data_IF_225634581966
#
_entry.id   IF_225634581966
#
_cell.length_a   1.000
_cell.length_b   1.000
_cell.length_c   1.000
_cell.angle_alpha   90.00
_cell.angle_beta   90.00
_cell.angle_gamma   90.00
#
_symmetry.space_group_name_H-M   'P 1'
#
loop_
_entity.id
_entity.type
_entity.pdbx_description
1 polymer ?
#
# COMPACT_ATOMS: atom_id res chain seq x y z
N UNK A 1 14.00 -13.98 -4.69
CA UNK A 1 13.76 -13.40 -3.89
C UNK A 1 12.71 -14.70 -2.97
N UNK A 2 11.72 -14.68 -1.52
CA UNK A 2 10.85 -15.80 -1.59
C UNK A 2 10.00 -15.08 -2.09
N UNK A 3 9.18 -16.07 -2.39
CA UNK A 3 7.73 -15.80 -3.23
C UNK A 3 6.54 -15.04 -2.81
N UNK A 4 6.72 -14.86 -1.07
CA UNK A 4 5.93 -13.71 -0.41
C UNK A 4 6.35 -12.64 -0.67
N UNK A 5 7.59 -12.36 -0.56
CA UNK A 5 9.03 -11.01 -1.01
C UNK A 5 7.97 -10.34 -2.36
N UNK A 6 8.19 -11.69 -3.60
CA UNK A 6 7.63 -10.82 -4.64
C UNK A 6 6.18 -10.43 -4.87
N UNK A 7 5.54 -11.24 -3.91
CA UNK A 7 3.84 -11.39 -4.40
C UNK A 7 3.89 -9.76 -3.52
N UNK A 8 4.40 -9.20 -2.42
CA UNK A 8 4.31 -8.14 -1.70
C UNK A 8 5.11 -6.76 -2.60
N UNK A 9 5.66 -7.11 -3.25
CA UNK A 9 6.29 -5.80 -3.97
C UNK A 9 5.23 -5.65 -5.39
N UNK A 10 4.93 -6.87 -5.97
CA UNK A 10 3.85 -6.74 -7.09
C UNK A 10 3.07 -5.81 -6.45
N UNK A 11 2.35 -6.02 -5.61
CA UNK A 11 1.46 -5.45 -4.83
C UNK A 11 1.72 -3.95 -4.80
N UNK A 12 2.86 -3.25 -3.78
CA UNK A 12 3.32 -2.31 -4.17
C UNK A 12 3.69 -1.25 -5.45
N UNK A 13 3.69 -2.27 -6.27
CA UNK A 13 4.05 -1.54 -7.55
C UNK A 13 2.52 -1.34 -8.15
N UNK A 14 1.02 -2.07 -7.63
CA UNK A 14 -0.09 -1.73 -8.49
C UNK A 14 -0.46 -0.60 -7.30
N UNK A 15 -0.23 -0.63 -6.23
CA UNK A 15 -0.23 0.47 -5.27
C UNK A 15 -0.02 1.80 -5.86
N UNK A 16 1.81 1.60 -6.27
CA UNK A 16 2.05 2.91 -6.97
C UNK A 16 1.53 3.44 -8.26
N UNK A 17 1.00 2.40 -8.78
CA UNK A 17 0.05 3.05 -10.38
C UNK A 17 -0.92 3.32 -9.87
N UNK A 18 -1.76 3.09 -8.96
CA UNK A 18 -3.00 3.46 -8.69
C UNK A 18 -3.11 4.83 -7.81
N UNK A 19 -1.77 5.38 -7.58
CA UNK A 19 -1.94 6.61 -6.78
C UNK A 19 -1.21 7.54 -7.87
N UNK A 20 -0.23 7.32 -8.72
CA UNK A 20 -0.45 7.87 -9.96
C UNK A 20 -1.38 7.95 -10.68
N UNK A 21 -1.85 7.14 -10.78
CA UNK A 21 -3.71 7.09 -11.74
C UNK A 21 -4.08 8.34 -11.12
N UNK A 22 -4.36 8.03 -9.50
CA UNK A 22 -5.49 8.93 -9.10
C UNK A 22 -5.27 9.97 -9.04
N UNK A 23 -3.88 10.57 -9.08
CA UNK A 23 -3.15 12.01 -8.18
C UNK A 23 -2.93 12.74 -9.65
N UNK A 24 -2.69 12.02 -10.67
CA UNK A 24 -2.69 13.24 -12.21
C UNK A 24 -3.96 13.28 -12.29
N UNK A 25 -3.78 14.42 -13.04
CA UNK A 25 -5.17 15.15 -13.23
C UNK A 25 -5.77 14.27 -14.64
N UNK A 26 -5.76 13.30 -15.31
CA UNK A 26 -5.82 12.74 -16.57
C UNK A 26 -7.69 12.26 -16.28
N UNK A 27 -8.34 12.34 -15.33
CA UNK A 27 -9.56 12.35 -15.57
C UNK A 27 -10.57 13.24 -14.27
N UNK A 28 -11.48 13.93 -14.91
CA UNK A 28 -12.27 14.78 -13.82
C UNK A 28 -12.93 14.01 -12.59
N UNK A 29 -13.09 13.82 -11.51
CA UNK A 29 -13.94 13.68 -9.90
C UNK A 29 -15.12 12.92 -10.97
N UNK A 30 -16.10 13.40 -11.31
CA UNK A 30 -16.78 13.09 -11.88
C UNK A 30 -16.86 11.39 -12.59
N UNK A 31 -15.89 11.74 -13.69
CA UNK A 31 -15.63 10.37 -14.52
C UNK A 31 -15.15 9.25 -13.07
N UNK A 32 -14.39 9.71 -11.91
CA UNK A 32 -13.74 8.98 -11.07
C UNK A 32 -15.05 8.40 -10.72
N UNK A 33 -15.76 9.05 -10.14
CA UNK A 33 -16.95 8.62 -9.31
C UNK A 33 -17.92 7.61 -10.10
N UNK A 34 -18.12 7.87 -11.22
CA UNK A 34 -18.72 7.06 -11.90
C UNK A 34 -18.25 5.24 -11.96
N UNK A 35 -16.76 6.02 -12.31
CA UNK A 35 -15.63 4.45 -11.97
C UNK A 35 -16.26 3.86 -10.68
N UNK A 36 -15.97 4.05 -9.67
CA UNK A 36 -16.04 4.07 -8.30
C UNK A 36 -17.86 3.76 -7.75
N UNK A 37 -18.98 4.51 -8.48
CA UNK A 37 -20.54 3.59 -8.29
C UNK A 37 -20.43 2.84 -9.24
N UNK A 38 -19.98 2.06 -10.18
CA UNK A 38 -20.23 1.49 -10.90
C UNK A 38 -20.51 -0.13 -10.18
N UNK A 39 -21.87 -0.76 -10.43
CA UNK A 39 -22.37 -2.04 -9.52
C UNK A 39 -21.29 -2.95 -9.08
N UNK A 40 -19.77 -2.99 -9.84
CA UNK A 40 -19.36 -4.08 -9.75
C UNK A 40 -17.85 -3.33 -8.46
N UNK A 41 -17.65 -1.98 -8.13
CA UNK A 41 -16.91 -1.21 -7.15
C UNK A 41 -18.17 -1.55 -5.73
N UNK A 42 -19.56 -1.46 -6.45
CA UNK A 42 -20.32 -1.70 -5.08
C UNK A 42 -20.78 -2.80 -4.42
N UNK A 43 -20.80 -3.72 -5.34
CA UNK A 43 -20.65 -5.13 -4.40
C UNK A 43 -19.16 -5.89 -3.54
N UNK A 44 -17.99 -4.97 -4.28
CA UNK A 44 -16.80 -4.62 -3.50
C UNK A 44 -16.75 -4.27 -2.50
N UNK A 45 -17.59 -2.77 -2.31
CA UNK A 45 -17.56 -2.26 -0.66
C UNK A 45 -18.02 -2.89 0.38
N UNK A 46 -19.24 -3.40 -0.05
CA UNK A 46 -19.77 -4.44 1.31
C UNK A 46 -18.94 -5.51 2.01
N UNK A 47 -17.51 -6.06 1.36
CA UNK A 47 -17.09 -6.95 1.85
C UNK A 47 -15.39 -6.50 1.67
N UNK A 48 -14.72 -5.03 1.51
CA UNK A 48 -14.10 -4.61 1.04
C UNK A 48 -12.93 -4.10 2.23
N UNK A 49 -14.03 -3.86 3.56
CA UNK A 49 -13.13 -3.30 4.92
C UNK A 49 -13.27 -4.32 5.60
N UNK A 50 -13.54 -5.59 5.23
CA UNK A 50 -12.74 -6.72 5.61
C UNK A 50 -11.67 -7.26 5.37
N UNK A 51 -11.84 -7.14 3.85
CA UNK A 51 -10.33 -7.30 2.97
C UNK A 51 -9.18 -6.50 3.52
N UNK A 52 -9.17 -5.13 3.73
CA UNK A 52 -8.55 -3.89 3.84
C UNK A 52 -8.05 -4.56 5.15
N UNK A 53 -8.60 -4.67 6.15
CA UNK A 53 -8.28 -4.85 7.65
C UNK A 53 -7.39 -6.08 7.62
N UNK A 54 -7.61 -7.30 7.11
CA UNK A 54 -6.50 -8.38 6.75
C UNK A 54 -5.68 -8.00 5.87
N UNK A 55 -5.83 -7.27 5.29
CA UNK A 55 -4.78 -7.00 4.09
C UNK A 55 -3.52 -6.33 4.92
N UNK A 56 -3.94 -4.72 5.74
CA UNK A 56 -3.27 -4.26 6.73
C UNK A 56 -2.85 -5.73 7.65
N UNK A 57 -3.41 -6.37 8.00
CA UNK A 57 -3.19 -7.31 9.40
C UNK A 57 -1.90 -8.05 8.59
N UNK A 58 -1.96 -8.16 7.42
CA UNK A 58 -0.88 -9.27 6.86
C UNK A 58 0.15 -8.07 6.66
N UNK A 59 0.14 -6.99 6.31
CA UNK A 59 1.02 -6.25 6.09
C UNK A 59 2.19 -5.51 7.14
N UNK A 60 1.30 -5.62 8.28
CA UNK A 60 2.05 -5.14 9.43
C UNK A 60 2.77 -6.70 9.83
N UNK A 61 2.07 -7.78 9.85
CA UNK A 61 3.16 -8.89 10.40
C UNK A 61 4.60 -9.24 9.46
N UNK A 62 4.23 -8.68 7.98
CA UNK A 62 5.44 -9.01 7.39
C UNK A 62 6.77 -7.91 7.61
N UNK A 63 5.84 -6.18 8.00
CA UNK A 63 6.49 -5.49 8.87
C UNK A 63 7.37 -5.62 9.58
N UNK A 64 6.45 -6.44 10.73
CA UNK A 64 7.44 -6.86 11.94
C UNK A 64 8.29 -7.95 12.03
N UNK A 65 8.17 -8.82 10.72
CA UNK A 65 9.01 -10.02 10.59
C UNK A 65 10.28 -9.03 9.85
N UNK A 66 10.28 -8.38 8.79
CA UNK A 66 11.41 -7.48 8.53
C UNK A 66 12.25 -7.00 9.58
N UNK A 67 11.28 -6.04 10.48
CA UNK A 67 11.96 -5.92 11.80
C UNK A 67 12.99 -6.67 12.69
N UNK A 68 12.09 -7.54 12.96
CA UNK A 68 12.77 -8.73 13.80
C UNK A 68 14.11 -9.40 12.78
N UNK A 69 13.82 -10.09 11.82
CA UNK A 69 15.05 -10.02 11.07
C UNK A 69 15.99 -8.82 10.89
N UNK A 70 16.06 -7.57 10.56
CA UNK A 70 16.86 -6.57 10.63
C UNK A 70 17.83 -6.58 12.02
N UNK A 71 16.74 -6.28 13.07
CA UNK A 71 17.37 -6.62 14.35
C UNK A 71 18.70 -8.24 14.97
N UNK A 72 18.12 -9.07 14.35
CA UNK A 72 18.77 -10.64 14.08
C UNK A 72 20.27 -9.95 13.45
N UNK A 73 20.16 -9.68 12.37
CA UNK A 73 21.38 -9.86 11.86
C UNK A 73 22.05 -8.44 12.09
N UNK A 74 21.73 -7.51 12.64
CA UNK A 74 22.37 -6.51 12.82
C UNK A 74 23.20 -6.89 14.78
N UNK A 75 23.35 -7.60 15.22
CA UNK A 75 24.18 -7.46 16.30
C UNK A 75 25.10 -9.24 16.19
N UNK A 76 24.54 -9.62 14.78
CA UNK A 76 26.30 -10.45 15.26
C UNK A 76 27.03 -10.32 15.52
N UNK A 77 27.61 -10.79 16.49
CA UNK A 77 29.30 -10.24 16.57
C UNK A 77 30.10 -11.29 16.29
N UNK A 78 31.69 -10.41 15.70
CA UNK A 78 32.03 -11.70 14.51
C UNK A 78 32.30 -12.53 15.54
N UNK A 79 32.75 -13.74 15.91
CA UNK A 79 33.24 -14.73 16.54
C UNK A 79 34.52 -15.47 16.28
N UNK A 80 35.59 -15.30 16.58
CA UNK A 80 37.08 -15.55 15.87
C UNK A 80 37.59 -15.91 15.11
N UNK A 81 36.59 -16.84 14.60
CA UNK A 81 36.79 -18.43 13.76
C UNK A 81 36.44 -18.90 12.37
N UNK A 82 35.48 -17.44 12.45
CA UNK A 82 34.67 -18.25 10.92
C UNK A 82 34.58 -16.63 10.09
N UNK A 83 36.00 -15.81 10.22
CA UNK A 83 35.54 -14.18 9.99
C UNK A 83 35.24 -13.50 8.79
N UNK A 84 34.81 -13.78 8.05
CA UNK A 84 35.11 -13.22 6.18
C UNK A 84 33.36 -14.00 5.81
N UNK A 85 32.99 -15.19 5.50
CA UNK A 85 31.78 -15.65 4.63
C UNK A 85 31.18 -15.90 5.70
N UNK A 86 31.11 -15.94 6.60
CA UNK A 86 29.92 -15.47 7.81
C UNK A 86 29.40 -14.14 8.02
N UNK A 87 30.42 -13.29 8.37
CA UNK A 87 30.11 -11.63 8.06
C UNK A 87 29.56 -11.47 6.90
N UNK A 88 30.08 -11.49 5.74
CA UNK A 88 29.33 -11.50 4.84
C UNK A 88 28.24 -12.10 4.52
N UNK A 89 27.89 -12.86 4.83
CA UNK A 89 26.42 -13.50 4.55
C UNK A 89 25.56 -12.92 5.36
N UNK A 90 26.07 -12.68 6.72
CA UNK A 90 25.20 -12.15 7.87
C UNK A 90 24.72 -10.17 6.96
N UNK A 91 25.75 -9.69 6.27
CA UNK A 91 25.82 -8.56 5.84
C UNK A 91 24.34 -8.27 4.68
N UNK A 92 24.65 -9.53 3.56
CA UNK A 92 23.35 -9.79 3.46
C UNK A 92 22.41 -9.65 3.26
N UNK A 93 21.89 -10.73 4.58
CA UNK A 93 20.87 -11.16 5.41
C UNK A 93 20.01 -9.43 5.62
N UNK A 94 20.99 -8.86 6.73
CA UNK A 94 20.29 -7.72 6.72
C UNK A 94 19.96 -6.63 5.92
N UNK A 95 20.83 -6.63 4.57
CA UNK A 95 20.55 -5.55 3.43
C UNK A 95 19.40 -6.43 2.99
N UNK A 96 18.70 -7.47 2.91
CA UNK A 96 17.70 -8.16 2.59
C UNK A 96 16.57 -8.07 3.36
N UNK A 97 16.76 -8.16 4.94
CA UNK A 97 15.55 -7.31 5.91
C UNK A 97 15.68 -5.98 5.64
N UNK A 98 16.33 -5.28 5.46
CA UNK A 98 15.96 -3.59 5.37
C UNK A 98 14.86 -3.56 3.73
N UNK A 99 15.40 -4.23 2.86
CA UNK A 99 14.92 -4.17 1.58
C UNK A 99 13.38 -4.39 1.61
N UNK A 100 13.36 -5.73 2.90
CA UNK A 100 12.09 -5.75 2.80
C UNK A 100 10.93 -4.91 3.69
N UNK A 101 11.88 -4.54 4.65
CA UNK A 101 11.29 -3.56 5.50
C UNK A 101 10.56 -2.33 4.96
N UNK A 102 11.51 -1.98 4.37
CA UNK A 102 10.96 -0.72 2.74
C UNK A 102 9.49 -1.02 2.00
N UNK A 103 9.85 -2.38 1.76
CA UNK A 103 8.64 -2.66 1.06
C UNK A 103 6.86 -3.03 1.46
N UNK A 104 7.10 -3.62 2.81
CA UNK A 104 6.58 -3.62 3.43
C UNK A 104 5.49 -2.51 4.16
N UNK A 105 6.58 -1.71 4.24
CA UNK A 105 6.14 0.10 5.11
C UNK A 105 5.76 0.82 4.31
N UNK A 106 6.33 0.88 2.93
CA UNK A 106 5.41 1.71 1.78
C UNK A 106 4.39 1.31 1.13
N UNK A 107 4.26 -0.32 1.63
CA UNK A 107 3.25 -0.68 0.66
C UNK A 107 1.90 -0.85 1.85
N UNK A 108 2.49 -0.87 3.20
CA UNK A 108 0.69 -0.41 4.43
C UNK A 108 0.76 1.11 4.31
N UNK A 109 2.01 2.22 3.71
CA UNK A 109 1.44 3.39 3.90
C UNK A 109 0.46 3.80 2.48
N UNK A 110 1.16 3.08 1.64
CA UNK A 110 0.25 3.43 0.36
C UNK A 110 -1.07 2.94 -0.12
N UNK A 111 -1.59 1.83 0.95
CA UNK A 111 -2.81 1.16 0.68
C UNK A 111 -3.53 2.37 1.60
N UNK A 112 -3.20 2.67 2.61
CA UNK A 112 -3.87 3.94 3.43
C UNK A 112 -4.44 5.09 2.75
N UNK A 113 -2.92 5.45 2.00
CA UNK A 113 -2.81 6.59 1.24
C UNK A 113 -4.67 6.36 0.39
N UNK A 114 -4.47 5.54 -0.78
CA UNK A 114 -5.20 5.13 -1.46
C UNK A 114 -6.35 5.00 -1.00
N UNK A 115 -6.94 4.26 -0.18
CA UNK A 115 -8.15 4.28 0.50
C UNK A 115 -8.58 6.07 0.77
N UNK A 116 -7.67 6.50 1.26
CA UNK A 116 -8.02 8.41 1.76
C UNK A 116 -8.11 9.04 0.39
N UNK A 117 -7.39 9.07 -0.40
CA UNK A 117 -7.73 9.55 -2.26
C UNK A 117 -9.26 9.16 -2.46
N UNK A 118 -9.52 7.65 -2.44
CA UNK A 118 -10.72 7.27 -3.00
C UNK A 118 -11.93 8.04 -2.49
N UNK A 119 -11.89 7.95 -0.84
CA UNK A 119 -12.95 8.68 -0.51
C UNK A 119 -12.83 10.25 -0.78
N UNK A 120 -11.92 10.60 -0.70
CA UNK A 120 -12.56 12.20 -1.13
C UNK A 120 -12.20 12.67 -2.39
N UNK A 121 -12.09 12.07 -3.39
CA UNK A 121 -12.20 11.79 -5.16
C UNK A 121 -13.96 11.62 -5.10
N UNK A 122 -14.35 10.78 -4.03
CA UNK A 122 -15.77 10.19 -4.25
C UNK A 122 -16.78 11.18 -3.43
N UNK A 123 -15.80 12.14 -1.93
CA UNK A 123 -17.01 12.73 -1.46
C UNK A 123 -17.62 14.40 -2.55
N UNK A 124 -15.55 14.83 -3.05
CA UNK A 124 -15.76 16.00 -3.52
C UNK A 124 -16.61 15.87 -5.18
N UNK A 125 -16.85 14.55 -5.77
CA UNK A 125 -17.79 14.40 -7.07
C UNK A 125 -19.22 14.57 -6.08
N UNK A 126 -19.76 13.99 -5.40
CA UNK A 126 -21.14 14.23 -4.69
C UNK A 126 -21.16 15.66 -4.37
N UNK A 127 -20.56 16.08 -3.47
CA UNK A 127 -20.33 17.87 -3.63
C UNK A 127 -20.82 18.45 -4.66
N UNK A 128 -19.79 18.11 -6.27
CA UNK A 128 -20.43 18.92 -7.04
C UNK A 128 -21.69 18.79 -7.56
N UNK A 129 -21.97 17.63 -7.86
CA UNK A 129 -23.21 17.01 -7.87
C UNK A 129 -24.28 17.74 -7.10
N UNK A 130 -24.11 17.81 -6.03
CA UNK A 130 -24.80 18.75 -5.17
C UNK A 130 -24.89 20.27 -5.45
N UNK A 131 -23.65 20.96 -5.80
CA UNK A 131 -23.99 22.41 -6.27
C UNK A 131 -24.47 22.68 -7.45
N UNK A 132 -24.48 21.55 -8.55
CA UNK A 132 -24.77 21.60 -9.78
C UNK A 132 -26.23 21.80 -9.78
N UNK A 133 -27.09 21.07 -8.43
CA UNK A 133 -28.63 20.52 -8.39
C UNK A 133 -29.13 21.79 -8.21
N UNK A 134 -28.53 22.21 -6.82
CA UNK A 134 -28.72 23.50 -6.26
C UNK A 134 -28.74 24.95 -6.44
N UNK A 135 -27.71 24.71 -7.90
CA UNK A 135 -28.03 26.29 -9.01
C UNK A 135 -29.14 26.09 -10.02
N UNK A 136 -29.44 24.92 -10.24
CA UNK A 136 -30.44 24.51 -11.26
C UNK A 136 -32.19 25.28 -10.49
N UNK A 137 -32.04 24.80 -9.19
CA UNK A 137 -32.98 24.64 -8.20
C UNK A 137 -33.49 26.21 -7.91
N UNK A 138 -32.21 27.01 -8.12
CA UNK A 138 -32.89 28.70 -7.89
C UNK A 138 -32.34 29.13 -8.98
N UNK A 139 -33.03 28.79 -10.47
CA UNK A 139 -33.10 29.42 -11.54
C UNK A 139 -34.93 28.83 -11.85
#
# INVERSE_FOLDING_TARGET
MSLQWTIIAFFLYIEIAVVLLLTLPIASPSRWQKFFKSKFLALIYGQASIYFLVLIGVLILCLLDAIREMNKYSNIEPTEHQHLDAEMQGNMRLFRAQRNFYISGFALFLLIVIRRLVQMISELASLYAQSEANLRQAQ
#
